data_IF_017283977532
#
_entry.id   IF_017283977532
#
_cell.length_a   1.000
_cell.length_b   1.000
_cell.length_c   1.000
_cell.angle_alpha   90.00
_cell.angle_beta   90.00
_cell.angle_gamma   90.00
#
_symmetry.space_group_name_H-M   'P 1'
#
loop_
_entity.id
_entity.type
_entity.pdbx_description
1 polymer ?
#
# COMPACT_ATOMS: atom_id res chain seq x y z
N UNK A 1 12.74 -2.93 5.31
CA UNK A 1 11.86 -3.41 3.73
C UNK A 1 10.79 -2.05 3.64
N UNK A 2 10.89 -1.99 2.54
CA UNK A 2 9.76 -0.95 2.06
C UNK A 2 8.56 -1.81 1.92
N UNK A 3 7.13 -1.62 1.99
CA UNK A 3 6.26 -1.82 1.63
C UNK A 3 5.85 -2.16 -0.05
N UNK A 4 6.38 -1.21 -0.78
CA UNK A 4 6.74 -1.43 -1.94
C UNK A 4 7.27 -3.02 -2.34
N UNK A 5 8.45 -3.36 -2.00
CA UNK A 5 9.33 -4.28 -2.19
C UNK A 5 8.42 -5.68 -2.06
N UNK A 6 7.81 -5.22 -0.59
CA UNK A 6 6.29 -6.65 0.29
C UNK A 6 5.64 -6.88 -0.90
N UNK A 7 4.81 -5.94 -1.54
CA UNK A 7 3.99 -6.18 -2.51
C UNK A 7 4.58 -6.41 -3.81
N UNK A 8 5.59 -6.44 -4.01
CA UNK A 8 6.48 -6.80 -5.49
C UNK A 8 6.59 -8.46 -5.23
N UNK A 9 7.17 -8.76 -3.93
CA UNK A 9 7.57 -9.90 -3.33
C UNK A 9 6.35 -10.97 -3.53
N UNK A 10 5.26 -10.84 -3.08
CA UNK A 10 4.07 -11.26 -3.02
C UNK A 10 3.35 -11.35 -4.13
N UNK A 11 3.74 -10.59 -5.62
CA UNK A 11 3.40 -10.38 -6.83
C UNK A 11 1.84 -10.08 -6.68
N UNK A 12 1.45 -8.90 -5.44
CA UNK A 12 0.08 -8.00 -5.41
C UNK A 12 -0.08 -7.21 -6.64
N UNK A 13 -0.91 -6.64 -7.18
CA UNK A 13 -0.92 -5.52 -7.87
C UNK A 13 -1.34 -4.80 -6.70
N UNK A 14 -1.31 -2.92 -7.43
CA UNK A 14 -1.12 -1.92 -6.74
C UNK A 14 -2.91 -1.75 -7.04
N UNK A 15 -3.97 -1.67 -7.81
CA UNK A 15 -4.88 -1.49 -8.19
C UNK A 15 -5.96 -2.43 -7.13
N UNK A 16 -5.27 -3.39 -7.00
CA UNK A 16 -6.25 -4.85 -5.86
C UNK A 16 -5.82 -4.10 -4.62
N UNK A 17 -4.75 -3.89 -4.08
CA UNK A 17 -4.35 -3.08 -2.59
C UNK A 17 -4.98 -1.79 -2.27
N UNK A 18 -5.30 -0.97 -3.28
CA UNK A 18 -6.05 0.16 -3.44
C UNK A 18 -7.29 0.15 -2.38
N UNK A 19 -7.96 -1.02 -3.90
CA UNK A 19 -9.53 -1.33 -3.32
C UNK A 19 -9.59 -1.62 -2.26
N UNK A 20 -8.42 -2.92 -1.89
CA UNK A 20 -8.88 -3.34 -0.39
C UNK A 20 -8.86 -2.63 0.69
N UNK A 21 -7.87 -1.27 0.74
CA UNK A 21 -7.72 -0.46 1.68
C UNK A 21 -8.75 0.92 1.35
N UNK A 22 -9.10 1.00 0.39
CA UNK A 22 -9.97 1.96 0.26
C UNK A 22 -9.73 3.84 -0.42
N UNK A 23 -8.59 3.37 -1.03
CA UNK A 23 -7.63 4.70 -1.68
C UNK A 23 -7.93 4.64 -2.67
N UNK A 24 -7.49 5.54 -3.86
CA UNK A 24 -7.26 5.76 -5.01
C UNK A 24 -5.89 4.73 -5.51
N UNK A 25 -5.48 4.48 -6.19
CA UNK A 25 -4.51 4.21 -7.12
C UNK A 25 -3.04 4.92 -6.91
N UNK A 26 -3.43 6.22 -7.55
CA UNK A 26 -2.46 7.19 -7.62
C UNK A 26 -2.19 7.51 -6.00
N UNK A 27 -3.24 7.30 -4.60
CA UNK A 27 -3.03 8.01 -3.56
C UNK A 27 -1.79 6.88 -3.07
N UNK A 28 -2.29 5.16 -3.36
CA UNK A 28 -1.52 4.41 -3.16
C UNK A 28 0.07 4.66 -3.59
N UNK A 29 0.13 4.50 -4.36
CA UNK A 29 1.42 5.08 -5.14
C UNK A 29 2.29 5.89 -4.09
N UNK A 30 1.67 7.28 -4.30
CA UNK A 30 2.14 7.94 -3.68
C UNK A 30 2.87 7.45 -1.70
N UNK A 31 2.03 6.87 -1.51
CA UNK A 31 2.37 6.60 -0.29
C UNK A 31 3.66 5.55 -0.02
N UNK A 32 3.49 4.59 -1.36
CA UNK A 32 4.68 3.78 -1.25
C UNK A 32 5.86 4.29 -1.45
N UNK A 33 5.17 5.55 -2.82
CA UNK A 33 6.91 6.04 -2.55
C UNK A 33 7.63 7.21 -2.14
N UNK A 34 6.58 7.38 -0.60
CA UNK A 34 6.97 8.59 0.27
C UNK A 34 6.94 10.01 -0.20
N UNK A 35 6.21 9.88 -1.08
CA UNK A 35 5.53 11.44 -1.01
C UNK A 35 4.63 12.15 -0.22
N UNK A 36 3.76 11.12 0.15
CA UNK A 36 3.03 11.23 1.32
C UNK A 36 2.88 10.75 2.43
N UNK A 37 2.56 11.30 3.13
CA UNK A 37 2.54 10.51 5.02
C UNK A 37 1.37 9.45 5.16
N UNK A 38 1.93 8.16 5.03
CA UNK A 38 0.51 6.90 5.46
C UNK A 38 0.06 7.30 6.92
N UNK A 39 -1.21 7.48 6.71
CA UNK A 39 -1.95 7.54 7.75
C UNK A 39 -2.05 6.62 8.30
N UNK A 40 -2.19 6.41 9.88
CA UNK A 40 -2.22 4.91 10.61
C UNK A 40 -3.16 4.00 10.07
N UNK A 41 -4.73 3.96 9.46
CA UNK A 41 -5.82 3.66 9.20
C UNK A 41 -4.74 2.48 7.88
N UNK A 42 -4.64 3.54 7.14
CA UNK A 42 -3.96 3.28 6.09
C UNK A 42 -2.68 1.91 6.02
N UNK A 43 -2.00 2.40 7.11
CA UNK A 43 -1.03 1.56 7.08
C UNK A 43 -1.38 0.16 7.73
N UNK A 44 -2.25 0.42 8.85
CA UNK A 44 -2.86 -0.70 9.48
C UNK A 44 -3.64 -1.81 8.61
N UNK A 45 -3.86 -1.22 7.50
CA UNK A 45 -4.85 -2.13 6.37
C UNK A 45 -4.01 -2.70 5.62
N UNK A 46 -3.20 -1.91 5.37
CA UNK A 46 -1.76 -2.19 4.24
C UNK A 46 -1.33 -3.44 4.83
N UNK A 47 -1.12 -3.60 6.40
CA UNK A 47 -0.11 -4.49 6.74
C UNK A 47 -0.77 -5.98 7.01
N UNK A 48 -1.53 -5.53 7.13
CA UNK A 48 -2.82 -6.73 7.14
C UNK A 48 -2.63 -7.79 6.17
N UNK A 49 -2.67 -7.05 5.36
CA UNK A 49 -2.81 -7.53 3.62
C UNK A 49 -1.47 -8.17 3.22
N UNK A 50 -0.73 -7.41 3.87
CA UNK A 50 1.07 -7.79 3.49
C UNK A 50 1.62 -8.88 4.88
N UNK A 51 0.73 -9.27 5.71
CA UNK A 51 0.82 -10.54 6.59
C UNK A 51 1.67 -11.92 6.38
#
# INVERSE_FOLDING_TARGET
MSYKERIKNKGLKIVWIAEKIGVSQPLLSMYLNGDRTMPKEVESKLKKLLK
#
